data_IF_647224268414
#
_entry.id   IF_647224268414
#
_cell.length_a   1.000
_cell.length_b   1.000
_cell.length_c   1.000
_cell.angle_alpha   90.00
_cell.angle_beta   90.00
_cell.angle_gamma   90.00
#
_symmetry.space_group_name_H-M   'P 1'
#
loop_
_entity.id
_entity.type
_entity.pdbx_description
1 polymer ?
#
# COMPACT_ATOMS: atom_id res chain seq x y z
N UNK A 1 55.37 3.25 13.78
CA UNK A 1 54.84 4.31 12.88
C UNK A 1 53.60 3.80 12.05
N UNK A 2 53.71 3.49 11.25
CA UNK A 2 53.35 2.70 10.83
C UNK A 2 51.75 1.95 10.95
N UNK A 3 51.99 1.10 12.27
CA UNK A 3 51.37 0.02 13.10
C UNK A 3 50.54 0.80 13.60
N UNK A 4 50.60 2.37 14.22
CA UNK A 4 49.64 2.74 15.15
C UNK A 4 48.47 3.73 13.80
N UNK A 5 48.50 4.32 13.22
CA UNK A 5 47.93 4.56 11.93
C UNK A 5 46.19 3.45 11.22
N UNK A 6 47.00 2.36 11.38
CA UNK A 6 45.89 1.44 10.90
C UNK A 6 44.74 1.38 11.99
N UNK A 7 45.54 0.42 13.42
CA UNK A 7 44.79 0.57 14.47
C UNK A 7 44.06 1.62 14.08
N UNK A 8 44.39 2.74 13.83
CA UNK A 8 43.23 4.59 14.51
C UNK A 8 41.67 4.07 13.05
N UNK A 9 42.82 4.43 11.91
CA UNK A 9 41.64 3.66 11.17
C UNK A 9 40.60 2.39 11.14
N UNK A 10 41.11 1.58 11.98
CA UNK A 10 40.10 0.39 12.09
C UNK A 10 39.40 0.86 13.14
N UNK A 11 39.63 1.53 14.40
CA UNK A 11 38.95 2.14 15.40
C UNK A 11 37.67 3.36 15.08
N UNK A 12 38.39 3.86 14.27
CA UNK A 12 37.11 4.82 13.62
C UNK A 12 36.17 4.44 13.00
N UNK A 13 36.81 3.30 11.78
CA UNK A 13 35.58 3.14 10.81
C UNK A 13 34.76 1.88 11.36
N UNK A 14 35.21 0.94 12.80
CA UNK A 14 34.28 0.68 13.65
C UNK A 14 33.03 1.17 14.35
N UNK A 15 33.95 2.66 15.32
CA UNK A 15 33.14 3.62 15.56
C UNK A 15 32.16 3.89 14.57
N UNK A 16 32.14 4.69 12.78
CA UNK A 16 31.72 5.09 12.35
C UNK A 16 30.34 3.95 11.89
N UNK A 17 31.09 2.46 12.09
CA UNK A 17 29.95 1.45 12.25
C UNK A 17 28.83 1.24 12.91
N UNK A 18 29.59 1.83 13.94
CA UNK A 18 28.70 1.98 15.08
C UNK A 18 27.35 2.42 15.40
N UNK A 19 28.34 4.23 14.87
CA UNK A 19 27.02 5.27 15.01
C UNK A 19 26.25 5.35 13.23
N UNK A 20 26.46 4.62 12.04
CA UNK A 20 26.07 4.74 11.52
C UNK A 20 24.76 3.39 11.17
N UNK A 21 25.02 2.74 12.57
CA UNK A 21 23.80 1.39 13.03
C UNK A 21 22.90 2.05 14.39
N UNK A 22 23.70 3.33 14.54
CA UNK A 22 22.94 4.03 15.84
C UNK A 22 21.75 4.94 15.85
N UNK A 23 22.14 5.42 14.62
CA UNK A 23 20.94 6.79 13.74
C UNK A 23 19.99 6.01 12.18
N UNK A 24 19.85 4.52 12.15
CA UNK A 24 18.77 4.05 11.56
C UNK A 24 17.43 4.62 12.53
N UNK A 25 16.71 5.72 12.40
CA UNK A 25 15.47 6.09 12.98
C UNK A 25 14.81 4.63 12.99
N UNK A 26 14.23 4.39 14.19
CA UNK A 26 12.82 3.32 14.31
C UNK A 26 12.00 3.10 12.96
N UNK A 27 11.76 2.61 12.06
CA UNK A 27 11.17 2.14 10.81
C UNK A 27 9.39 2.15 11.52
N UNK A 28 8.55 3.15 11.10
CA UNK A 28 7.41 3.30 11.73
C UNK A 28 6.51 2.55 10.59
N UNK A 29 5.70 1.81 11.10
CA UNK A 29 4.62 0.98 10.04
C UNK A 29 3.01 1.19 10.63
N UNK A 30 2.08 1.69 9.99
CA UNK A 30 0.74 1.67 9.59
C UNK A 30 0.06 1.09 9.79
N UNK A 31 -0.38 0.09 10.32
CA UNK A 31 -1.55 -1.01 9.95
C UNK A 31 -3.31 -0.53 10.34
N UNK A 32 -3.81 -0.20 8.87
CA UNK A 32 -4.77 -0.33 8.30
C UNK A 32 -5.60 -1.49 8.40
N UNK A 33 -6.56 -1.43 9.79
CA UNK A 33 -7.08 -2.75 9.94
C UNK A 33 -8.58 -2.81 9.29
N UNK A 34 -9.57 -3.32 9.00
CA UNK A 34 -10.68 -3.58 8.78
C UNK A 34 -11.21 -4.77 9.05
N UNK A 35 -11.81 -5.13 10.30
CA UNK A 35 -12.49 -6.33 10.72
C UNK A 35 -13.36 -6.34 11.95
N UNK A 36 -14.43 -6.51 11.92
CA UNK A 36 -15.15 -6.19 13.64
C UNK A 36 -14.59 -7.02 14.83
N UNK A 37 -14.12 -8.25 14.61
CA UNK A 37 -13.86 -9.19 15.50
C UNK A 37 -12.61 -9.12 15.76
N UNK A 38 -12.42 -9.67 17.04
CA UNK A 38 -11.16 -9.73 17.28
C UNK A 38 -10.62 -10.80 17.46
N UNK A 39 -11.44 -11.90 17.51
CA UNK A 39 -11.53 -13.39 17.23
C UNK A 39 -11.67 -13.85 15.73
N UNK A 40 -11.25 -12.94 14.97
CA UNK A 40 -11.13 -13.57 13.74
C UNK A 40 -9.84 -13.77 13.14
N UNK A 41 -9.77 -14.60 11.76
CA UNK A 41 -8.28 -14.94 11.34
C UNK A 41 -7.74 -13.45 10.43
N UNK A 42 -8.43 -12.14 10.49
CA UNK A 42 -7.85 -11.29 9.96
C UNK A 42 -7.14 -10.31 11.31
N UNK A 43 -8.25 -10.83 12.52
CA UNK A 43 -7.48 -10.11 13.79
C UNK A 43 -6.18 -10.88 14.59
N UNK A 44 -6.38 -11.99 14.20
CA UNK A 44 -4.82 -12.45 14.00
C UNK A 44 -3.51 -12.76 13.42
N UNK A 45 -3.77 -12.71 12.00
CA UNK A 45 -2.91 -11.74 10.71
C UNK A 45 -2.40 -10.71 11.15
N UNK A 46 -3.17 -9.67 11.44
CA UNK A 46 -3.12 -8.51 12.58
C UNK A 46 -1.95 -8.19 13.44
N UNK A 47 -2.58 -8.85 14.41
CA UNK A 47 -1.76 -9.55 15.80
C UNK A 47 -0.09 -9.97 15.36
N UNK A 48 -0.12 -10.58 14.79
CA UNK A 48 1.47 -11.35 14.19
C UNK A 48 1.63 -10.28 13.59
N UNK A 49 0.93 -9.21 12.95
CA UNK A 49 2.26 -8.31 12.17
C UNK A 49 2.81 -7.55 13.13
N UNK A 50 1.84 -6.95 14.06
CA UNK A 50 2.11 -6.39 14.95
C UNK A 50 3.47 -6.65 15.96
N UNK A 51 3.23 -8.41 16.49
CA UNK A 51 4.19 -8.42 17.34
C UNK A 51 5.50 -8.44 16.38
N UNK A 52 5.23 -9.58 15.30
CA UNK A 52 6.93 -9.49 14.64
C UNK A 52 7.40 -8.35 14.18
N UNK A 53 6.85 -7.14 13.54
CA UNK A 53 7.41 -6.31 12.88
C UNK A 53 7.93 -5.08 14.36
N UNK A 54 6.98 -5.36 15.66
CA UNK A 54 7.95 -4.45 16.95
C UNK A 54 8.90 -5.65 17.45
N UNK A 55 8.99 -6.71 17.14
CA UNK A 55 10.14 -7.37 17.90
C UNK A 55 11.12 -7.04 16.93
N UNK A 56 11.12 -6.68 15.67
CA UNK A 56 12.05 -6.05 14.77
C UNK A 56 12.50 -4.52 15.02
N UNK A 57 11.97 -3.76 16.14
CA UNK A 57 12.49 -2.67 16.79
C UNK A 57 11.71 -1.32 15.63
N UNK A 58 10.54 -2.37 14.85
CA UNK A 58 9.79 -1.20 14.33
C UNK A 58 8.90 -0.13 15.19
N UNK A 59 8.29 0.71 15.10
CA UNK A 59 7.32 1.69 15.89
C UNK A 59 6.29 1.06 15.02
N UNK A 60 5.26 0.59 15.46
CA UNK A 60 3.89 0.08 15.06
C UNK A 60 2.56 0.99 15.34
N UNK A 61 1.87 1.56 14.59
CA UNK A 61 0.55 1.98 15.15
C UNK A 61 -0.28 1.34 14.18
N UNK A 62 -1.96 1.30 14.99
CA UNK A 62 -2.86 0.03 14.37
C UNK A 62 -4.30 1.40 14.29
N UNK A 63 -4.64 1.74 12.65
CA UNK A 63 -5.85 2.10 12.62
C UNK A 63 -7.19 0.80 12.28
N UNK A 64 -6.92 0.32 13.52
CA UNK A 64 -8.94 -0.49 13.87
C UNK A 64 -9.71 0.84 13.40
N UNK A 65 -10.21 0.58 11.95
CA UNK A 65 -11.65 1.21 11.76
C UNK A 65 -12.90 1.02 11.89
N UNK A 66 -13.70 -0.46 12.74
CA UNK A 66 -14.30 -0.27 13.33
C UNK A 66 -13.97 -0.33 14.79
N UNK A 67 -13.38 -0.52 15.76
CA UNK A 67 -13.48 0.04 16.69
C UNK A 67 -12.78 1.43 17.43
N UNK A 68 -12.70 2.41 16.23
CA UNK A 68 -12.76 3.47 15.73
C UNK A 68 -13.93 4.51 15.21
N UNK A 69 -15.15 3.78 15.05
CA UNK A 69 -16.34 3.88 14.85
C UNK A 69 -15.67 4.48 13.41
N UNK A 70 -15.12 4.55 12.63
CA UNK A 70 -14.54 5.43 11.69
C UNK A 70 -15.50 5.73 10.73
N UNK A 71 -16.03 6.95 10.29
CA UNK A 71 -17.04 7.32 9.57
C UNK A 71 -16.33 7.15 7.71
N UNK A 72 -17.34 6.61 6.99
CA UNK A 72 -17.09 6.22 5.85
C UNK A 72 -17.45 6.73 4.92
N UNK A 73 -17.93 7.71 5.22
CA UNK A 73 -18.65 8.35 4.06
C UNK A 73 -18.15 9.97 3.89
N UNK A 74 -17.73 10.02 2.56
CA UNK A 74 -16.92 11.24 2.57
C UNK A 74 -18.16 12.74 2.24
N UNK A 75 -18.17 13.85 3.15
CA UNK A 75 -19.41 14.71 2.67
C UNK A 75 -18.69 15.91 3.29
N UNK A 76 -19.36 17.05 3.19
CA UNK A 76 -19.29 18.23 3.43
C UNK A 76 -19.07 18.41 5.10
N UNK A 77 -19.22 17.83 5.66
CA UNK A 77 -19.00 17.64 7.42
C UNK A 77 -17.20 17.40 7.63
N UNK A 78 -16.77 16.57 6.60
CA UNK A 78 -15.29 16.36 6.78
C UNK A 78 -14.68 18.02 6.89
N UNK A 79 -15.25 19.01 6.12
CA UNK A 79 -14.36 20.19 6.60
C UNK A 79 -15.03 21.06 7.72
N UNK A 80 -14.08 21.40 8.89
CA UNK A 80 -14.43 22.34 9.58
C UNK A 80 -14.40 23.53 9.10
N UNK A 81 -15.81 24.57 9.18
CA UNK A 81 -16.28 26.08 8.79
C UNK A 81 -16.91 25.49 8.11
N UNK A 82 -16.56 26.73 6.95
CA UNK A 82 -17.51 26.96 5.87
C UNK A 82 -16.73 26.80 4.38
N UNK A 83 -17.12 26.30 3.95
CA UNK A 83 -16.84 25.35 2.28
C UNK A 83 -16.93 26.52 1.08
N UNK A 84 -16.14 26.63 0.43
CA UNK A 84 -16.28 27.69 -1.07
C UNK A 84 -17.22 27.57 -1.32
N UNK A 85 -17.90 27.16 -1.81
CA UNK A 85 -19.25 26.73 -3.13
C UNK A 85 -19.82 25.75 -2.02
N UNK A 86 -20.90 26.08 -1.41
CA UNK A 86 -21.90 24.79 -0.57
C UNK A 86 -22.94 24.79 -1.91
N UNK A 87 -23.46 25.42 -2.80
CA UNK A 87 -24.49 25.32 -3.74
C UNK A 87 -23.73 24.24 -4.73
N UNK A 88 -22.89 24.50 -5.17
CA UNK A 88 -21.67 23.48 -6.32
C UNK A 88 -21.18 22.65 -5.34
N UNK A 89 -20.79 22.02 -4.06
CA UNK A 89 -19.76 21.24 -3.74
C UNK A 89 -19.22 20.08 -4.80
N UNK A 90 -17.94 20.71 -4.19
CA UNK A 90 -17.09 19.46 -5.11
C UNK A 90 -15.78 18.96 -3.82
N UNK A 91 -16.09 17.87 -3.31
CA UNK A 91 -15.45 16.95 -2.33
C UNK A 91 -13.80 17.45 -2.55
N UNK A 92 -13.71 17.09 -3.81
CA UNK A 92 -12.38 17.24 -4.30
C UNK A 92 -11.42 18.53 -4.19
N UNK A 93 -12.31 20.08 -4.66
CA UNK A 93 -11.90 20.78 -4.28
C UNK A 93 -12.06 21.64 -3.12
N UNK A 94 -12.92 21.04 -2.65
CA UNK A 94 -13.30 21.76 -0.93
C UNK A 94 -12.63 21.21 0.17
N UNK A 95 -12.16 19.92 -0.03
CA UNK A 95 -10.97 18.97 0.78
C UNK A 95 -9.74 19.12 0.51
N UNK A 96 -9.60 19.66 -0.50
CA UNK A 96 -8.11 20.36 -1.06
C UNK A 96 -8.25 21.65 -0.24
N UNK A 97 -8.68 22.23 -0.22
CA UNK A 97 -8.84 23.89 -0.06
C UNK A 97 -8.33 23.77 1.59
N UNK A 98 -9.61 22.63 2.65
CA UNK A 98 -9.71 22.90 3.57
C UNK A 98 -8.29 21.81 4.33
N UNK A 99 -7.32 21.34 3.43
CA UNK A 99 -5.90 20.67 3.62
C UNK A 99 -5.24 21.89 3.62
N UNK A 100 -5.17 22.45 3.07
CA UNK A 100 -4.37 23.57 2.40
C UNK A 100 -4.11 24.67 3.67
N UNK A 101 -5.91 25.53 3.88
CA UNK A 101 -6.02 25.70 5.73
C UNK A 101 -5.69 25.51 6.66
N UNK A 102 -5.96 23.68 6.75
CA UNK A 102 -5.81 23.19 8.52
C UNK A 102 -7.23 22.98 8.93
N UNK A 103 -8.17 22.90 7.87
CA UNK A 103 -10.03 22.82 8.46
C UNK A 103 -10.26 21.45 8.00
N UNK A 104 -9.65 20.09 7.95
CA UNK A 104 -10.15 19.36 7.92
C UNK A 104 -10.25 18.51 9.10
N UNK A 105 -11.20 17.80 9.04
CA UNK A 105 -11.78 16.97 10.50
C UNK A 105 -10.58 16.59 11.10
N UNK A 106 -10.91 16.53 12.52
CA UNK A 106 -9.80 15.18 12.83
C UNK A 106 -9.37 14.35 13.12
N UNK A 107 -10.57 13.37 12.58
CA UNK A 107 -10.46 12.15 12.31
C UNK A 107 -9.72 11.77 11.10
N UNK A 108 -9.84 13.14 10.01
CA UNK A 108 -8.96 12.49 8.74
C UNK A 108 -7.34 13.59 8.88
N UNK A 109 -7.24 14.28 10.00
CA UNK A 109 -6.03 14.83 10.05
C UNK A 109 -5.06 14.04 10.65
N UNK A 110 -5.84 13.26 12.04
CA UNK A 110 -5.20 12.22 12.37
C UNK A 110 -4.64 11.05 12.00
N UNK A 111 -5.46 10.72 10.86
CA UNK A 111 -4.43 9.17 9.84
C UNK A 111 -3.74 9.66 8.66
N UNK A 112 -4.06 11.02 8.72
CA UNK A 112 -2.89 11.72 7.55
C UNK A 112 -1.59 11.82 8.29
N UNK A 113 -1.68 11.99 9.79
CA UNK A 113 -0.57 11.86 10.49
C UNK A 113 0.25 10.57 10.59
N UNK A 114 -0.73 9.67 11.01
CA UNK A 114 -0.08 8.46 10.48
C UNK A 114 0.76 8.09 9.46
N UNK A 115 0.10 8.45 8.32
CA UNK A 115 0.49 8.07 7.05
C UNK A 115 1.72 8.85 7.00
N UNK A 116 1.71 9.90 7.35
CA UNK A 116 2.67 10.97 6.74
C UNK A 116 4.27 10.37 7.58
N UNK A 117 3.59 9.53 8.97
CA UNK A 117 4.80 9.42 9.35
C UNK A 117 5.35 7.90 9.16
N UNK A 118 4.69 7.12 8.93
CA UNK A 118 4.87 5.59 8.25
C UNK A 118 5.97 5.62 7.16
N UNK A 119 6.72 4.79 6.85
CA UNK A 119 7.62 4.05 6.40
C UNK A 119 6.79 2.60 5.31
N UNK A 120 5.78 1.85 6.38
CA UNK A 120 5.24 1.36 5.65
C UNK A 120 3.65 0.57 5.84
N UNK A 121 3.21 0.52 4.97
CA UNK A 121 1.70 0.83 5.51
C UNK A 121 1.33 -0.85 5.21
N UNK A 122 0.18 -1.63 5.74
CA UNK A 122 -0.36 -2.56 5.76
C UNK A 122 -1.87 -2.68 5.98
N UNK A 123 -2.41 -2.86 5.15
CA UNK A 123 -4.23 -2.81 4.57
C UNK A 123 -4.59 -4.35 5.09
N UNK A 124 -4.97 -4.51 6.76
CA UNK A 124 -4.96 -5.44 6.82
C UNK A 124 -6.99 -5.94 6.59
N UNK A 125 -7.26 -7.08 5.82
CA UNK A 125 -8.96 -6.92 5.63
C UNK A 125 -9.25 -7.99 5.00
N UNK A 126 -10.34 -8.66 5.17
CA UNK A 126 -11.59 -9.51 4.50
C UNK A 126 -11.76 -9.27 2.92
N UNK A 127 -11.57 -9.88 2.21
CA UNK A 127 -11.78 -9.06 0.93
C UNK A 127 -13.18 -9.40 0.85
N UNK A 128 -14.38 -8.27 0.23
CA UNK A 128 -15.55 -8.48 0.20
C UNK A 128 -15.90 -7.47 -1.59
N UNK A 129 -16.62 -8.26 -2.08
CA UNK A 129 -17.07 -8.27 -3.50
C UNK A 129 -16.04 -7.90 -4.01
N UNK A 130 -14.99 -8.49 -4.26
CA UNK A 130 -13.64 -8.74 -4.58
C UNK A 130 -12.66 -7.27 -4.45
N UNK A 131 -13.31 -6.90 -3.13
CA UNK A 131 -12.03 -5.66 -3.13
C UNK A 131 -12.10 -5.09 -1.68
N UNK A 132 -12.09 -4.24 -0.93
CA UNK A 132 -11.94 -3.78 0.25
C UNK A 132 -13.61 -3.81 0.77
N UNK A 133 -13.16 -4.03 2.51
CA UNK A 133 -14.49 -3.66 3.25
C UNK A 133 -14.84 -1.86 2.75
N UNK A 134 -16.35 -1.54 2.78
CA UNK A 134 -16.54 -0.30 2.67
C UNK A 134 -16.03 0.44 3.25
N UNK A 135 -16.06 0.33 4.86
CA UNK A 135 -15.58 1.35 5.89
C UNK A 135 -13.79 1.79 5.54
N UNK A 136 -13.32 0.84 4.76
CA UNK A 136 -11.88 0.89 4.64
C UNK A 136 -11.92 1.82 3.08
N UNK A 137 -12.91 1.57 1.90
CA UNK A 137 -13.22 2.03 0.78
C UNK A 137 -12.97 3.62 1.10
N UNK A 138 -14.20 3.83 2.09
CA UNK A 138 -14.44 4.99 2.97
C UNK A 138 -12.86 6.04 3.72
N UNK A 139 -12.48 5.15 4.34
CA UNK A 139 -10.81 5.37 4.79
C UNK A 139 -9.84 6.36 3.58
N UNK A 140 -10.30 5.55 2.25
CA UNK A 140 -9.27 5.64 1.27
C UNK A 140 -10.24 7.50 1.00
N UNK A 141 -11.24 7.27 0.54
CA UNK A 141 -11.95 8.12 -0.12
C UNK A 141 -11.76 9.91 0.60
N UNK A 142 -11.64 9.70 2.39
CA UNK A 142 -11.61 10.66 3.35
C UNK A 142 -10.19 10.93 3.48
N UNK A 143 -9.13 10.57 3.78
CA UNK A 143 -8.43 10.30 3.99
C UNK A 143 -7.07 10.97 3.35
N UNK A 144 -7.42 10.02 1.64
CA UNK A 144 -6.38 10.11 0.94
C UNK A 144 -6.66 11.36 0.04
N UNK A 145 -6.61 12.41 0.35
CA UNK A 145 -7.01 13.67 -0.38
C UNK A 145 -6.15 14.58 -0.98
N UNK A 146 -6.77 14.91 -2.33
CA UNK A 146 -6.05 15.71 -3.39
C UNK A 146 -5.07 17.36 -2.33
N UNK A 147 -3.71 17.28 -2.81
CA UNK A 147 -2.77 18.31 -2.04
C UNK A 147 -1.95 17.05 -1.10
N UNK A 148 -2.91 16.78 -0.11
CA UNK A 148 -1.64 15.57 0.79
C UNK A 148 -1.72 14.15 0.21
N UNK A 149 -2.42 13.36 -1.04
CA UNK A 149 -2.08 11.89 -0.96
C UNK A 149 -1.72 12.19 -2.59
N UNK A 150 -2.25 13.13 -3.43
CA UNK A 150 -1.69 13.38 -4.77
C UNK A 150 -2.29 14.56 -5.11
N UNK A 151 -1.60 15.13 -6.68
CA UNK A 151 -1.79 16.14 -7.05
C UNK A 151 -1.76 15.64 -8.90
N UNK A 152 -2.33 17.09 -9.31
CA UNK A 152 -1.98 16.83 -10.79
C UNK A 152 -0.56 16.20 -11.51
N UNK A 153 0.22 16.82 -10.89
CA UNK A 153 1.53 16.92 -10.82
C UNK A 153 2.42 15.85 -10.26
N UNK A 154 1.35 15.22 -9.41
CA UNK A 154 2.24 14.31 -8.66
C UNK A 154 1.57 12.89 -8.33
N UNK A 155 1.75 11.77 -8.87
CA UNK A 155 0.62 10.68 -9.04
C UNK A 155 2.13 9.75 -9.53
N UNK A 156 1.24 8.32 -9.31
CA UNK A 156 1.96 7.01 -10.05
C UNK A 156 3.86 7.17 -9.74
N UNK A 157 4.72 6.97 -10.29
CA UNK A 157 5.93 7.10 -10.14
C UNK A 157 6.44 8.08 -9.72
N UNK A 158 5.58 9.68 -9.78
CA UNK A 158 6.06 11.02 -9.29
C UNK A 158 5.27 10.90 -8.28
N UNK A 159 3.98 9.99 -7.49
CA UNK A 159 3.39 10.40 -6.67
C UNK A 159 3.94 11.37 -5.04
N UNK A 160 3.25 11.39 -3.93
CA UNK A 160 4.08 11.83 -3.29
C UNK A 160 3.86 11.13 -1.77
N UNK A 161 3.76 9.41 -2.06
CA UNK A 161 4.40 8.28 -1.15
C UNK A 161 5.46 7.88 -1.51
N UNK A 162 6.40 8.20 -2.77
CA UNK A 162 7.03 7.33 -3.48
C UNK A 162 8.32 6.70 -2.43
N UNK A 163 8.58 7.45 -1.59
CA UNK A 163 9.71 6.79 -1.03
C UNK A 163 8.83 5.96 0.33
N UNK A 164 7.67 5.70 0.80
CA UNK A 164 6.56 4.97 1.28
C UNK A 164 6.76 3.15 0.85
N UNK A 165 6.38 2.48 1.22
CA UNK A 165 5.97 1.06 0.81
C UNK A 165 4.52 0.76 1.60
N UNK A 166 4.31 0.18 0.45
CA UNK A 166 2.16 -0.05 0.82
C UNK A 166 2.04 -1.79 0.47
N UNK A 167 1.16 -2.73 1.46
CA UNK A 167 0.93 -3.55 1.28
C UNK A 167 -0.45 -4.29 1.27
N UNK A 168 -1.28 -4.82 0.24
CA UNK A 168 -2.61 -5.47 0.56
C UNK A 168 -2.58 -6.72 1.20
N UNK A 169 -2.71 -7.01 2.57
CA UNK A 169 -2.55 -8.46 3.46
C UNK A 169 -4.49 -8.88 3.71
N UNK A 170 -4.79 -9.58 2.95
CA UNK A 170 -6.25 -9.96 3.16
C UNK A 170 -6.48 -11.57 2.92
N UNK A 171 -7.96 -11.81 2.97
CA UNK A 171 -8.46 -13.18 3.51
C UNK A 171 -9.61 -13.64 2.23
N UNK A 172 -9.35 -14.49 1.55
CA UNK A 172 -10.46 -14.48 1.02
C UNK A 172 -11.61 -15.62 1.17
N UNK A 173 -12.75 -15.88 0.62
CA UNK A 173 -13.89 -16.84 0.93
C UNK A 173 -13.87 -17.59 0.45
N UNK A 174 -12.86 -17.65 -0.72
CA UNK A 174 -12.80 -18.92 -1.87
C UNK A 174 -11.37 -18.98 -1.93
N UNK A 175 -11.09 -20.52 -2.82
CA UNK A 175 -9.69 -20.84 -2.83
C UNK A 175 -9.20 -20.44 -3.86
N UNK A 176 -7.76 -20.55 -3.96
CA UNK A 176 -6.96 -20.11 -4.68
C UNK A 176 -7.28 -19.78 -6.36
N UNK A 177 -7.57 -21.64 -6.35
CA UNK A 177 -7.68 -21.85 -7.75
C UNK A 177 -8.48 -21.21 -8.34
N UNK A 178 -9.91 -20.78 -7.72
CA UNK A 178 -11.04 -20.01 -8.64
C UNK A 178 -10.45 -18.97 -8.50
N UNK A 179 -9.05 -17.98 -8.44
CA UNK A 179 -8.53 -17.16 -8.63
C UNK A 179 -7.54 -17.28 -10.36
N UNK A 180 -7.51 -18.54 -10.46
CA UNK A 180 -6.38 -19.14 -11.50
C UNK A 180 -6.93 -18.21 -12.70
N UNK A 181 -6.14 -18.05 -13.48
CA UNK A 181 -6.70 -18.21 -15.14
C UNK A 181 -7.77 -18.96 -15.79
N UNK A 182 -8.07 -19.73 -15.48
CA UNK A 182 -9.30 -20.86 -15.97
C UNK A 182 -10.32 -20.85 -14.63
N UNK A 183 -10.09 -19.80 -13.26
CA UNK A 183 -10.97 -20.32 -12.41
C UNK A 183 -12.53 -19.19 -12.66
N UNK A 184 -13.51 -19.66 -11.98
CA UNK A 184 -14.36 -18.98 -12.11
C UNK A 184 -14.28 -17.39 -11.74
N UNK A 185 -13.58 -17.03 -10.81
CA UNK A 185 -13.29 -15.72 -10.20
C UNK A 185 -12.68 -14.49 -10.86
N UNK A 186 -12.26 -15.47 -11.85
CA UNK A 186 -10.91 -14.19 -12.92
C UNK A 186 -9.77 -14.53 -12.07
N UNK A 187 -8.93 -14.00 -12.95
CA UNK A 187 -7.39 -14.25 -12.87
C UNK A 187 -6.96 -12.91 -11.59
N UNK A 188 -6.63 -13.15 -10.41
CA UNK A 188 -6.61 -12.41 -9.21
C UNK A 188 -5.36 -10.90 -9.41
N UNK A 189 -4.59 -11.35 -10.62
CA UNK A 189 -3.57 -9.81 -11.07
C UNK A 189 -4.97 -8.73 -11.36
N UNK A 190 -6.04 -8.93 -12.12
CA UNK A 190 -7.07 -8.06 -12.92
C UNK A 190 -7.85 -7.84 -11.85
N UNK A 191 -8.22 -8.38 -10.23
CA UNK A 191 -8.94 -7.83 -9.42
C UNK A 191 -8.13 -6.85 -8.57
N UNK A 192 -6.89 -7.17 -8.81
CA UNK A 192 -5.67 -6.37 -7.75
C UNK A 192 -5.49 -4.98 -8.21
N UNK A 193 -5.43 -4.65 -9.51
CA UNK A 193 -5.04 -4.03 -10.12
C UNK A 193 -5.72 -2.19 -9.65
N UNK A 194 -7.07 -2.62 -9.73
CA UNK A 194 -7.62 -1.23 -9.10
C UNK A 194 -6.91 -0.53 -7.85
N UNK A 195 -6.68 -1.31 -7.06
CA UNK A 195 -6.32 -1.20 -5.36
C UNK A 195 -4.68 -0.89 -5.62
N UNK A 196 -3.92 -1.87 -5.95
CA UNK A 196 -2.93 -1.52 -6.54
C UNK A 196 -2.58 -0.53 -7.58
N UNK A 197 -2.75 -0.33 -8.46
CA UNK A 197 -2.16 0.52 -9.14
C UNK A 197 -3.23 1.85 -9.06
N UNK A 198 -4.27 1.47 -8.69
CA UNK A 198 -4.87 3.05 -9.29
C UNK A 198 -5.69 3.69 -7.99
N UNK A 199 -5.25 2.95 -6.57
CA UNK A 199 -5.23 3.46 -4.84
C UNK A 199 -3.80 3.98 -4.95
N UNK A 200 -3.29 2.66 -4.44
CA UNK A 200 -1.40 2.75 -3.51
C UNK A 200 -0.55 3.90 -4.62
N UNK A 201 -0.19 2.67 -5.98
CA UNK A 201 0.46 2.92 -7.11
C UNK A 201 0.47 4.77 -7.31
N UNK A 202 -0.92 5.45 -7.47
CA UNK A 202 -1.66 6.88 -7.85
C UNK A 202 -1.33 7.51 -6.73
N UNK A 203 -1.29 7.48 -5.50
CA UNK A 203 -0.25 8.04 -4.30
C UNK A 203 1.20 8.03 -4.52
N UNK A 204 1.70 7.26 -5.03
CA UNK A 204 2.93 6.92 -5.18
C UNK A 204 3.58 5.82 -4.58
N UNK A 205 2.94 5.00 -3.74
CA UNK A 205 3.37 4.22 -3.00
C UNK A 205 4.65 3.12 -4.14
N UNK A 206 5.55 2.81 -3.41
CA UNK A 206 6.15 1.39 -3.79
C UNK A 206 4.78 -0.06 -3.20
N UNK A 207 4.28 -0.35 -4.07
CA UNK A 207 3.19 -1.36 -3.59
C UNK A 207 4.13 -2.92 -3.59
N UNK A 208 4.01 -3.33 -2.41
CA UNK A 208 5.27 -5.34 -2.42
C UNK A 208 3.74 -5.85 -2.92
N UNK A 209 3.87 -6.98 -2.96
CA UNK A 209 2.88 -8.50 -3.32
C UNK A 209 2.82 -8.44 -2.44
N UNK A 210 1.02 -8.76 -2.45
CA UNK A 210 -0.48 -9.12 -2.00
C UNK A 210 0.12 -10.20 -0.97
N UNK A 211 -0.57 -10.22 0.81
CA UNK A 211 -0.37 -11.54 1.28
C UNK A 211 -1.81 -11.67 1.23
N UNK A 212 -2.13 -12.91 0.52
CA UNK A 212 -3.67 -13.96 0.47
C UNK A 212 -3.23 -14.59 1.03
N UNK A 213 -4.40 -14.64 2.42
CA UNK A 213 -4.98 -15.90 3.22
C UNK A 213 -6.25 -16.49 2.15
N UNK A 214 -6.01 -17.77 1.32
CA UNK A 214 -6.73 -18.49 0.93
C UNK A 214 -7.85 -18.83 1.65
N UNK A 215 -8.89 -18.82 2.04
CA UNK A 215 -10.28 -19.49 2.33
C UNK A 215 -10.43 -19.85 4.02
N UNK A 216 -9.30 -19.56 4.67
CA UNK A 216 -9.15 -19.53 6.03
C UNK A 216 -10.09 -20.05 6.93
N UNK A 217 -11.24 -19.72 6.65
CA UNK A 217 -12.95 -20.15 7.34
C UNK A 217 -12.90 -21.68 6.67
N UNK A 218 -12.25 -22.03 5.45
CA UNK A 218 -12.72 -23.98 4.63
C UNK A 218 -11.90 -24.32 5.18
N UNK A 219 -10.87 -24.42 5.57
CA UNK A 219 -9.64 -25.28 6.08
C UNK A 219 -9.25 -25.43 7.63
N UNK A 220 -8.93 -26.34 7.84
CA UNK A 220 -8.61 -27.01 9.46
C UNK A 220 -7.35 -26.08 10.07
N UNK A 221 -7.81 -26.66 11.27
CA UNK A 221 -6.70 -25.16 12.37
C UNK A 221 -5.68 -25.15 12.24
N UNK A 222 -4.80 -26.49 11.92
CA UNK A 222 -3.40 -26.81 11.34
C UNK A 222 -3.14 -26.00 10.55
N UNK A 223 -3.59 -26.08 9.65
CA UNK A 223 -3.70 -25.18 8.28
C UNK A 223 -3.49 -23.77 8.49
N UNK A 224 -4.44 -23.18 9.20
CA UNK A 224 -4.90 -21.74 9.67
C UNK A 224 -3.12 -21.18 10.78
N UNK A 225 -2.63 -22.43 11.15
CA UNK A 225 -1.87 -21.70 12.46
C UNK A 225 -0.68 -21.48 11.06
N UNK A 226 -0.20 -22.84 10.04
CA UNK A 226 0.18 -22.75 8.82
C UNK A 226 0.48 -21.72 8.50
N UNK A 227 -0.69 -21.09 8.01
CA UNK A 227 -0.72 -19.66 7.26
C UNK A 227 -0.17 -18.24 8.40
N UNK A 228 -0.37 -18.68 9.49
CA UNK A 228 0.17 -17.47 10.16
C UNK A 228 1.80 -17.70 10.34
N UNK A 229 2.02 -18.91 10.19
CA UNK A 229 3.35 -18.82 10.56
C UNK A 229 4.60 -18.47 9.27
N UNK A 230 3.65 -18.84 8.41
CA UNK A 230 3.91 -18.33 6.79
C UNK A 230 4.33 -16.95 6.94
N UNK A 231 2.86 -15.93 7.29
CA UNK A 231 2.90 -14.88 7.55
C UNK A 231 4.00 -14.05 8.79
N UNK A 232 4.07 -14.72 9.72
CA UNK A 232 5.59 -14.29 10.25
C UNK A 232 6.52 -14.56 9.60
N UNK A 233 6.96 -15.49 9.23
CA UNK A 233 8.47 -15.60 8.49
C UNK A 233 8.66 -14.71 7.27
N UNK A 234 7.61 -14.05 6.20
CA UNK A 234 7.68 -13.16 5.34
C UNK A 234 8.30 -11.87 6.02
N UNK A 235 7.40 -11.46 7.06
CA UNK A 235 7.50 -10.03 8.14
C UNK A 235 8.59 -9.93 8.33
N UNK A 236 9.47 -10.94 8.84
CA UNK A 236 11.17 -10.96 8.98
C UNK A 236 12.04 -10.04 7.79
N UNK A 237 11.52 -10.62 6.67
CA UNK A 237 12.55 -9.63 5.58
C UNK A 237 11.19 -8.54 4.98
N UNK A 238 10.26 -8.02 5.18
CA UNK A 238 9.65 -7.32 4.56
C UNK A 238 9.91 -6.12 4.34
N UNK A 239 10.35 -5.54 4.93
CA UNK A 239 11.32 -3.93 5.01
C UNK A 239 12.18 -4.46 3.40
N UNK A 240 12.60 -5.54 3.62
CA UNK A 240 13.51 -5.54 2.06
C UNK A 240 13.08 -5.64 1.14
N UNK A 241 11.95 -6.45 0.57
CA UNK A 241 11.59 -7.09 -0.38
C UNK A 241 11.12 -5.76 -1.03
N UNK A 242 11.40 -6.26 -2.92
CA UNK A 242 11.38 -5.54 -3.71
C UNK A 242 10.03 -5.03 -4.25
N UNK A 243 9.47 -3.50 -4.33
CA UNK A 243 7.72 -3.72 -4.97
C UNK A 243 7.64 -4.25 -6.30
N UNK A 244 6.69 -4.41 -6.68
CA UNK A 244 5.58 -4.34 -8.02
C UNK A 244 6.20 -3.71 -8.83
N UNK A 245 6.47 -4.08 -10.13
CA UNK A 245 6.71 -2.99 -11.39
C UNK A 245 5.38 -2.41 -11.89
N UNK A 246 5.39 -1.17 -12.03
CA UNK A 246 4.18 -0.45 -12.79
C UNK A 246 4.98 0.45 -14.10
N UNK A 247 4.40 0.81 -14.58
CA UNK A 247 4.24 1.65 -15.57
C UNK A 247 4.52 3.08 -15.47
N UNK A 248 5.99 2.72 -15.60
CA UNK A 248 6.46 4.73 -15.21
C UNK A 248 5.45 5.90 -15.59
N UNK A 249 5.06 7.15 -14.70
CA UNK A 249 4.36 8.35 -15.76
C UNK A 249 5.31 8.77 -16.65
N UNK A 250 6.79 8.95 -16.76
CA UNK A 250 7.28 9.50 -17.63
C UNK A 250 7.65 9.03 -18.67
N UNK A 251 6.81 6.98 -18.84
CA UNK A 251 5.95 6.68 -19.88
C UNK A 251 5.04 6.95 -20.67
N UNK A 252 4.47 7.61 -20.68
CA UNK A 252 3.16 8.72 -21.13
C UNK A 252 3.39 10.10 -21.78
N UNK A 253 2.92 10.70 -22.57
CA UNK A 253 2.57 11.93 -22.78
C UNK A 253 1.80 12.63 -22.84
N UNK A 254 1.60 13.50 -21.46
CA UNK A 254 1.24 14.43 -20.82
C UNK A 254 0.22 15.14 -22.20
N UNK A 255 0.63 15.69 -23.40
CA UNK A 255 0.22 16.47 -24.11
C UNK A 255 -0.49 15.74 -25.13
N UNK A 256 -0.76 14.59 -24.90
CA UNK A 256 -1.48 13.75 -25.77
C UNK A 256 -2.51 12.88 -24.77
N UNK A 257 -2.79 13.79 -23.81
CA UNK A 257 -3.85 12.90 -22.95
C UNK A 257 -3.59 11.83 -22.36
N UNK A 258 -2.57 12.02 -21.65
CA UNK A 258 -1.67 10.60 -21.12
C UNK A 258 -1.81 9.37 -22.13
N UNK A 259 -1.36 9.26 -22.94
CA UNK A 259 -1.21 8.28 -24.11
C UNK A 259 0.35 7.47 -23.82
N UNK A 260 0.56 6.25 -24.19
CA UNK A 260 1.71 5.68 -23.82
C UNK A 260 2.62 6.02 -25.36
N UNK A 261 3.63 6.62 -24.81
CA UNK A 261 4.29 7.16 -25.85
C UNK A 261 5.02 6.52 -27.30
N UNK A 262 5.26 6.81 -28.46
CA UNK A 262 5.59 5.80 -29.35
C UNK A 262 7.24 5.20 -29.22
N UNK A 263 7.54 5.41 -28.75
CA UNK A 263 9.19 5.22 -28.50
C UNK A 263 8.68 3.79 -27.57
N UNK A 264 8.19 3.67 -26.30
CA UNK A 264 7.68 2.85 -25.67
C UNK A 264 6.29 1.66 -26.14
N UNK A 265 5.98 2.52 -26.85
CA UNK A 265 4.80 1.32 -28.02
C UNK A 265 5.98 0.37 -29.09
N UNK A 266 6.96 0.51 -29.79
CA UNK A 266 7.94 0.49 -30.18
C UNK A 266 8.74 -0.74 -29.44
N UNK A 267 9.38 -0.40 -28.19
CA UNK A 267 10.19 -1.37 -27.72
C UNK A 267 8.98 -2.70 -27.43
N UNK A 268 7.97 -2.00 -26.97
CA UNK A 268 7.27 -3.31 -26.69
C UNK A 268 6.67 -4.31 -27.57
N UNK A 269 6.57 -3.51 -29.12
CA UNK A 269 6.03 -4.27 -30.19
C UNK A 269 6.23 -5.80 -30.40
N UNK A 270 7.68 -5.94 -30.19
CA UNK A 270 8.30 -7.53 -30.20
C UNK A 270 8.23 -8.20 -28.96
N UNK A 271 7.45 -7.74 -27.55
CA UNK A 271 7.46 -8.33 -26.54
C UNK A 271 6.02 -9.38 -26.67
N UNK A 272 6.27 -10.53 -25.79
CA UNK A 272 5.23 -11.55 -26.28
C UNK A 272 3.87 -10.91 -25.09
N UNK A 273 3.89 -10.19 -23.82
CA UNK A 273 2.86 -9.44 -23.14
C UNK A 273 3.00 -8.58 -22.69
N UNK A 274 2.08 -7.79 -22.60
CA UNK A 274 2.31 -6.17 -22.13
C UNK A 274 3.12 -5.89 -21.08
N UNK A 275 2.52 -4.61 -20.51
CA UNK A 275 3.63 -4.02 -19.97
C UNK A 275 3.08 -3.98 -18.39
N UNK A 276 1.81 -4.16 -18.13
CA UNK A 276 1.30 -4.59 -16.92
C UNK A 276 -0.14 -5.38 -16.97
N UNK A 277 -1.19 -5.09 -16.23
CA UNK A 277 -2.21 -5.91 -16.21
C UNK A 277 -3.31 -5.13 -17.02
N UNK A 278 -3.34 -3.29 -16.65
CA UNK A 278 -3.76 -2.32 -17.21
C UNK A 278 -3.45 -1.66 -18.52
N UNK A 279 -1.88 -2.32 -18.52
CA UNK A 279 -1.22 -1.43 -20.05
C UNK A 279 -0.99 -2.49 -20.62
N UNK A 280 -1.91 -3.40 -20.94
CA UNK A 280 -1.99 -4.50 -21.38
C UNK A 280 -1.51 -4.54 -23.30
N UNK A 281 -1.93 -3.34 -23.97
CA UNK A 281 -1.63 -3.82 -25.01
C UNK A 281 -2.25 -4.30 -26.16
N UNK A 282 -3.30 -4.76 -25.52
CA UNK A 282 -3.98 -6.06 -26.48
C UNK A 282 -3.11 -6.86 -26.33
N UNK A 283 -2.38 -7.46 -25.55
CA UNK A 283 -1.42 -8.60 -26.08
C UNK A 283 -1.71 -9.53 -24.22
N UNK A 284 -1.51 -11.03 -24.37
CA UNK A 284 -1.23 -10.99 -23.14
C UNK A 284 -0.99 -10.55 -21.69
N UNK A 285 -1.28 -10.91 -20.48
CA UNK A 285 -1.11 -10.24 -19.14
C UNK A 285 0.10 -11.00 -18.89
N UNK A 286 1.37 -9.82 -18.72
CA UNK A 286 2.38 -10.55 -17.38
C UNK A 286 2.23 -11.20 -16.70
N UNK A 287 2.67 -12.44 -16.30
CA UNK A 287 2.10 -13.42 -15.49
C UNK A 287 2.57 -13.10 -14.20
N UNK A 288 1.59 -13.24 -12.91
CA UNK A 288 1.93 -12.52 -11.69
C UNK A 288 2.11 -11.10 -11.48
N UNK A 289 2.27 -10.36 -12.19
CA UNK A 289 2.19 -9.16 -12.40
C UNK A 289 1.81 -8.61 -11.50
N UNK A 290 0.60 -8.72 -10.68
CA UNK A 290 0.23 -7.96 -9.20
C UNK A 290 0.05 -8.79 -8.13
N UNK A 291 0.98 -10.25 -8.14
CA UNK A 291 1.04 -10.94 -7.54
C UNK A 291 2.60 -11.25 -6.62
N UNK A 292 3.68 -10.97 -7.77
CA UNK A 292 5.23 -11.41 -7.46
C UNK A 292 6.02 -10.20 -8.12
N UNK A 293 6.81 -9.55 -7.15
CA UNK A 293 8.51 -8.63 -7.17
C UNK A 293 8.86 -9.02 -8.80
N UNK A 294 9.79 -8.41 -9.50
CA UNK A 294 10.75 -8.72 -10.22
C UNK A 294 9.89 -9.75 -11.54
N UNK A 295 9.04 -9.96 -11.98
CA UNK A 295 7.80 -9.85 -13.06
C UNK A 295 7.75 -8.79 -14.62
#
# INVERSE_FOLDING_TARGET
>A
MLLHDELQCLLLDHYHLQLTLRFRMAKKVLILYAHQSSGSFNAAAKDAAVEVLTAQGCTVEVSDLYAMKFKATATAEDITGEVKNAEHFSYAEESKLAWEEGKLSADITEEQRKLSEADLIIFQFPMYWFTVPAIMKGWFDRVLTKGFAYSDEKRYSLGIFKEKKAMLSFTTGSHESMFSANGINGDMNVTLWPLQNGVLHYCGFQVLAPQIFWAPARVPADTRSAMLESWRTRLQGLLGEEPLSFTPLDCFDREKGFQLKSEVHEKQATKEFGLTVGTHLGKPLPPNNQMKAGV
#
